data_IF_249826997087
#
_entry.id   IF_249826997087
#
_cell.length_a   1.000
_cell.length_b   1.000
_cell.length_c   1.000
_cell.angle_alpha   90.00
_cell.angle_beta   90.00
_cell.angle_gamma   90.00
#
_symmetry.space_group_name_H-M   'P 1'
#
loop_
_entity.id
_entity.type
_entity.pdbx_description
1 polymer ?
#
# COMPACT_ATOMS: atom_id res chain seq x y z
N UNK A 1 57.58 27.85 -37.51
CA UNK A 1 56.94 26.15 -37.69
C UNK A 1 56.95 26.12 -35.94
N UNK A 2 55.83 25.68 -36.30
CA UNK A 2 55.29 25.24 -35.16
C UNK A 2 54.58 23.76 -35.30
N UNK A 3 54.98 22.86 -35.19
CA UNK A 3 54.39 21.17 -35.27
C UNK A 3 52.88 21.31 -34.05
N UNK A 4 51.81 21.08 -35.04
CA UNK A 4 50.41 20.64 -34.12
C UNK A 4 50.56 19.10 -34.27
N UNK A 5 50.63 18.54 -32.92
CA UNK A 5 50.42 17.27 -33.18
C UNK A 5 49.08 16.88 -32.45
N UNK A 6 48.73 16.46 -33.91
CA UNK A 6 46.82 16.04 -33.39
C UNK A 6 47.01 14.17 -33.33
N UNK A 7 46.34 14.27 -31.71
CA UNK A 7 46.09 13.47 -31.16
C UNK A 7 44.94 12.63 -31.63
N UNK A 8 45.57 11.44 -32.50
CA UNK A 8 44.35 10.71 -32.93
C UNK A 8 43.91 9.46 -32.20
N UNK A 9 42.46 10.11 -31.76
CA UNK A 9 41.56 8.81 -30.35
C UNK A 9 41.07 7.91 -31.19
N UNK A 10 42.16 6.87 -30.80
CA UNK A 10 41.25 5.66 -31.57
C UNK A 10 40.00 5.42 -31.42
N UNK A 11 38.72 5.60 -31.83
CA UNK A 11 37.38 5.06 -31.85
C UNK A 11 37.50 3.58 -31.59
N UNK A 12 37.56 2.56 -30.46
CA UNK A 12 37.08 1.81 -30.42
C UNK A 12 35.82 1.40 -29.91
N UNK A 13 34.82 0.97 -30.53
CA UNK A 13 33.23 0.38 -30.06
C UNK A 13 32.11 1.75 -29.89
N UNK A 14 31.85 2.28 -30.34
CA UNK A 14 30.85 3.14 -30.24
C UNK A 14 30.41 3.50 -29.18
N UNK A 15 31.09 3.60 -27.63
CA UNK A 15 30.63 3.71 -26.80
C UNK A 15 31.30 5.46 -26.40
N UNK A 16 30.78 6.25 -26.46
CA UNK A 16 31.15 7.66 -25.26
C UNK A 16 31.60 7.17 -24.28
N UNK A 17 32.92 7.53 -23.37
CA UNK A 17 33.60 7.59 -22.28
C UNK A 17 32.31 8.77 -21.72
N UNK A 18 31.12 8.50 -21.21
CA UNK A 18 30.42 9.56 -19.96
C UNK A 18 31.34 9.64 -18.91
N UNK A 19 31.93 10.94 -18.81
CA UNK A 19 32.40 10.82 -17.52
C UNK A 19 31.41 10.45 -16.20
N UNK A 20 32.61 10.29 -15.17
CA UNK A 20 31.45 10.37 -13.92
C UNK A 20 30.19 11.40 -13.82
N UNK A 21 28.69 10.17 -13.49
CA UNK A 21 27.85 10.73 -13.59
C UNK A 21 28.19 11.81 -12.08
N UNK A 22 27.24 12.55 -12.39
CA UNK A 22 26.84 13.78 -11.01
C UNK A 22 25.73 14.03 -11.31
N UNK A 23 24.89 14.66 -9.49
CA UNK A 23 23.74 15.02 -9.27
C UNK A 23 22.88 15.97 -10.57
N UNK A 24 22.00 15.55 -11.04
CA UNK A 24 21.32 16.78 -12.22
C UNK A 24 21.59 16.19 -13.29
N UNK A 25 22.36 15.15 -13.77
CA UNK A 25 22.65 14.78 -15.13
C UNK A 25 21.40 13.50 -15.69
N UNK A 26 21.25 13.96 -16.64
CA UNK A 26 20.09 13.29 -17.66
C UNK A 26 20.84 11.77 -18.51
N UNK A 27 20.25 10.72 -18.27
CA UNK A 27 20.92 9.54 -18.77
C UNK A 27 20.13 9.22 -19.67
N UNK A 28 20.88 8.96 -20.92
CA UNK A 28 19.64 8.15 -22.22
C UNK A 28 20.25 6.91 -23.30
N UNK A 29 20.79 6.51 -22.41
CA UNK A 29 21.09 4.77 -22.78
C UNK A 29 21.49 4.18 -21.29
N UNK A 30 21.11 2.64 -21.31
CA UNK A 30 21.93 2.27 -19.90
C UNK A 30 23.19 2.72 -19.09
N UNK A 31 23.29 2.80 -18.38
CA UNK A 31 24.01 3.41 -17.32
C UNK A 31 24.07 2.93 -16.18
N UNK A 32 25.51 2.47 -15.63
CA UNK A 32 25.49 1.93 -14.46
C UNK A 32 25.93 2.58 -13.22
N UNK A 33 26.14 3.08 -12.02
CA UNK A 33 26.35 3.92 -11.06
C UNK A 33 27.88 3.22 -10.76
N UNK A 34 28.92 4.16 -10.54
CA UNK A 34 30.31 3.53 -10.31
C UNK A 34 30.56 4.57 -9.03
N UNK A 35 29.94 5.12 -8.32
CA UNK A 35 29.93 5.99 -7.32
C UNK A 35 28.54 6.54 -6.54
N UNK A 36 29.27 6.76 -5.66
CA UNK A 36 27.59 7.17 -4.74
C UNK A 36 27.79 8.57 -5.25
N UNK A 37 26.30 9.33 -5.04
CA UNK A 37 25.66 10.52 -5.66
C UNK A 37 25.66 11.64 -4.41
N UNK A 38 26.41 12.12 -3.85
CA UNK A 38 26.32 12.85 -2.56
C UNK A 38 26.07 14.36 -2.22
N UNK A 39 25.01 14.67 -1.81
CA UNK A 39 24.40 15.83 -1.39
C UNK A 39 23.85 16.74 -2.77
N UNK A 40 22.97 15.80 -3.17
CA UNK A 40 22.22 16.48 -5.04
C UNK A 40 21.31 17.63 -4.27
N UNK A 41 21.47 19.11 -4.61
CA UNK A 41 21.09 19.60 -3.92
C UNK A 41 19.38 19.80 -4.56
N UNK A 42 19.07 19.17 -5.63
CA UNK A 42 17.24 19.16 -6.15
C UNK A 42 17.46 17.48 -7.07
N UNK A 43 18.18 17.45 -7.91
CA UNK A 43 17.88 16.24 -8.61
C UNK A 43 18.72 15.16 -8.50
N UNK A 44 18.54 14.26 -8.17
CA UNK A 44 20.04 13.20 -8.84
C UNK A 44 20.11 12.68 -9.67
N UNK A 45 19.30 11.86 -10.25
CA UNK A 45 19.56 11.64 -11.79
C UNK A 45 17.90 12.10 -12.34
N UNK A 46 18.31 12.49 -14.03
CA UNK A 46 16.78 12.26 -14.86
C UNK A 46 17.17 11.32 -16.04
N UNK A 47 16.05 10.88 -16.06
CA UNK A 47 15.88 9.70 -17.31
C UNK A 47 15.34 10.60 -18.62
N UNK A 48 16.01 10.38 -19.76
CA UNK A 48 16.23 11.27 -20.57
C UNK A 48 15.88 10.50 -21.60
N UNK A 49 15.61 9.11 -21.75
CA UNK A 49 15.13 8.40 -22.82
C UNK A 49 14.31 7.25 -22.39
N UNK A 50 13.88 6.65 -23.65
CA UNK A 50 13.00 5.14 -23.58
C UNK A 50 14.02 4.07 -23.21
N UNK A 51 13.21 2.88 -22.70
CA UNK A 51 13.97 1.29 -22.93
C UNK A 51 15.35 1.29 -22.23
N UNK A 52 15.08 2.38 -21.60
CA UNK A 52 16.62 2.11 -20.77
C UNK A 52 16.83 1.47 -18.98
N UNK A 53 18.08 1.31 -19.02
CA UNK A 53 18.41 0.79 -17.58
C UNK A 53 19.24 1.49 -16.52
N UNK A 54 18.65 1.98 -15.50
CA UNK A 54 19.41 2.92 -14.18
C UNK A 54 19.94 1.53 -13.98
N UNK A 55 20.88 0.94 -13.65
CA UNK A 55 21.84 0.23 -12.64
C UNK A 55 22.45 1.40 -11.60
N UNK A 56 21.69 1.10 -10.29
CA UNK A 56 22.84 1.96 -8.95
C UNK A 56 24.03 1.04 -8.69
N UNK A 57 23.93 -0.30 -8.88
CA UNK A 57 24.74 -0.91 -8.61
C UNK A 57 25.29 -0.95 -7.35
N UNK A 58 24.54 -0.93 -6.17
CA UNK A 58 24.59 -1.00 -5.10
C UNK A 58 25.16 0.57 -4.30
N UNK A 59 25.29 1.05 -5.31
CA UNK A 59 25.43 2.80 -4.85
C UNK A 59 24.15 3.67 -4.44
N UNK A 60 24.68 4.95 -3.74
CA UNK A 60 23.36 5.52 -3.20
C UNK A 60 23.47 6.79 -3.92
N UNK A 61 21.99 6.98 -3.71
CA UNK A 61 22.06 8.51 -4.86
C UNK A 61 21.22 9.58 -3.53
N UNK A 62 22.19 10.54 -2.63
CA UNK A 62 21.62 11.05 -1.72
C UNK A 62 21.56 12.66 -1.97
N UNK A 63 20.43 12.81 -1.66
CA UNK A 63 19.93 14.10 -1.24
C UNK A 63 20.63 15.26 -0.25
N UNK A 64 20.86 16.27 -0.69
CA UNK A 64 20.93 17.14 0.89
C UNK A 64 20.15 17.25 1.79
N UNK A 65 19.09 16.67 2.14
CA UNK A 65 17.96 16.67 2.96
C UNK A 65 17.42 17.83 3.26
N UNK A 66 17.60 18.99 2.65
CA UNK A 66 17.24 20.41 2.60
C UNK A 66 15.82 20.52 2.17
N UNK A 67 14.75 20.60 3.00
CA UNK A 67 13.07 20.96 2.36
C UNK A 67 13.10 21.93 1.35
N UNK A 68 12.93 21.90 0.15
CA UNK A 68 11.68 23.06 -0.58
C UNK A 68 12.48 24.35 -0.60
N UNK A 69 13.24 24.79 0.25
CA UNK A 69 12.85 26.38 -0.31
C UNK A 69 13.88 27.17 -2.07
N UNK A 70 14.22 25.83 -2.64
CA UNK A 70 14.93 26.14 -3.46
C UNK A 70 14.48 25.99 -4.96
N UNK A 71 12.95 24.98 -5.01
CA UNK A 71 11.86 25.25 -6.16
C UNK A 71 11.09 26.21 -5.94
N UNK A 72 11.04 27.03 -7.24
CA UNK A 72 10.22 27.81 -7.66
C UNK A 72 8.73 27.43 -7.74
N UNK A 73 7.62 28.41 -8.57
CA UNK A 73 6.04 27.98 -7.94
C UNK A 73 6.05 27.26 -9.47
N UNK A 74 6.99 26.48 -10.03
CA UNK A 74 6.99 25.23 -10.90
C UNK A 74 7.83 24.37 -10.78
N UNK A 75 7.13 22.85 -10.63
CA UNK A 75 7.42 21.79 -11.39
C UNK A 75 8.20 21.11 -9.91
N UNK A 76 8.16 19.56 -10.39
CA UNK A 76 8.71 18.46 -9.53
C UNK A 76 9.99 18.93 -9.46
N UNK A 77 10.71 19.02 -8.08
CA UNK A 77 11.94 19.54 -8.39
C UNK A 77 12.23 18.54 -6.10
N UNK A 78 13.67 18.22 -6.50
CA UNK A 78 14.05 17.55 -4.96
C UNK A 78 13.32 16.03 -5.58
N UNK A 79 13.99 15.41 -6.10
CA UNK A 79 13.74 14.29 -6.98
C UNK A 79 15.21 13.31 -7.26
N UNK A 80 14.62 11.98 -5.87
CA UNK A 80 16.78 11.64 -6.73
C UNK A 80 16.55 10.69 -7.59
N UNK A 81 15.63 9.89 -8.29
CA UNK A 81 15.66 9.46 -9.21
C UNK A 81 14.01 9.86 -10.34
N UNK A 82 14.03 10.99 -11.06
CA UNK A 82 13.28 11.62 -12.26
C UNK A 82 12.90 10.65 -13.38
N UNK A 83 11.70 10.17 -13.69
CA UNK A 83 11.58 9.67 -14.84
C UNK A 83 9.82 10.56 -15.33
N UNK A 84 9.71 11.41 -16.30
CA UNK A 84 9.18 12.34 -16.49
C UNK A 84 8.65 11.80 -17.92
N UNK A 85 7.61 10.85 -17.73
CA UNK A 85 6.93 10.52 -19.27
C UNK A 85 8.05 9.16 -20.40
N UNK A 86 9.10 8.78 -19.56
CA UNK A 86 9.91 7.53 -20.57
C UNK A 86 9.39 6.08 -19.87
N UNK A 87 8.90 5.68 -20.90
CA UNK A 87 8.37 4.15 -21.21
C UNK A 87 9.87 2.84 -20.92
N UNK A 88 9.00 2.14 -20.50
CA UNK A 88 10.08 0.48 -20.51
C UNK A 88 11.56 1.24 -19.44
N UNK A 89 11.72 2.08 -18.81
CA UNK A 89 12.96 2.28 -17.95
C UNK A 89 12.92 1.07 -17.12
N UNK A 90 13.93 0.68 -17.02
CA UNK A 90 14.62 -0.08 -15.36
C UNK A 90 15.00 0.79 -14.26
N UNK A 91 14.89 1.01 -13.31
CA UNK A 91 16.08 1.29 -11.80
C UNK A 91 16.20 -0.04 -10.97
N UNK A 92 17.35 0.10 -10.57
CA UNK A 92 17.50 -0.98 -10.28
C UNK A 92 18.68 -1.23 -9.48
N UNK A 93 18.72 -1.89 -8.30
CA UNK A 93 20.20 -2.52 -7.40
C UNK A 93 20.61 -1.44 -6.62
N UNK A 94 20.09 -0.89 -5.90
CA UNK A 94 20.96 0.56 -4.99
C UNK A 94 19.98 0.97 -3.98
N UNK A 95 20.33 2.42 -3.72
CA UNK A 95 19.68 3.06 -2.44
C UNK A 95 19.23 4.69 -3.03
N UNK A 96 18.22 5.22 -3.14
CA UNK A 96 18.12 6.78 -2.93
C UNK A 96 17.35 7.41 -1.65
N UNK A 97 17.84 8.21 -1.46
CA UNK A 97 17.55 8.54 -0.43
C UNK A 97 17.82 10.38 0.09
N UNK A 98 17.07 10.87 1.45
CA UNK A 98 16.94 12.10 1.82
C UNK A 98 16.55 13.61 0.74
N UNK A 99 15.52 13.21 -0.44
CA UNK A 99 14.87 13.71 -1.16
C UNK A 99 13.42 13.80 -1.02
N UNK A 100 13.04 14.93 -1.59
CA UNK A 100 11.38 14.78 -1.26
C UNK A 100 10.43 14.03 -1.85
N UNK A 101 10.76 13.50 -2.91
CA UNK A 101 10.61 11.86 -3.61
C UNK A 101 11.51 11.54 -3.85
N UNK A 102 11.81 10.15 -3.36
CA UNK A 102 12.69 8.98 -3.77
C UNK A 102 13.42 8.72 -5.84
N UNK A 103 11.91 7.78 -5.93
CA UNK A 103 11.99 7.49 -7.41
C UNK A 103 10.65 8.02 -7.56
N UNK A 104 10.45 8.93 -8.50
CA UNK A 104 8.99 9.33 -9.31
C UNK A 104 9.35 9.09 -10.49
N UNK A 105 8.30 8.05 -11.04
CA UNK A 105 7.74 7.37 -12.42
C UNK A 105 5.96 8.65 -12.89
N UNK A 106 6.25 9.30 -14.18
CA UNK A 106 5.22 10.01 -14.30
C UNK A 106 4.94 10.23 -15.41
N UNK A 107 3.47 9.83 -15.85
CA UNK A 107 2.96 9.49 -16.94
C UNK A 107 3.70 9.06 -18.32
N UNK A 108 4.26 7.27 -17.63
CA UNK A 108 4.85 6.71 -18.09
C UNK A 108 4.68 4.98 -17.93
N UNK A 109 4.70 4.56 -18.65
CA UNK A 109 4.65 2.97 -18.93
C UNK A 109 5.47 1.72 -19.23
N UNK A 110 5.23 0.52 -18.66
CA UNK A 110 6.14 -0.32 -18.30
C UNK A 110 7.55 -0.28 -17.80
N UNK A 111 7.48 0.46 -16.72
CA UNK A 111 8.19 0.67 -16.41
C UNK A 111 8.93 -0.12 -14.96
N UNK A 112 10.12 -0.48 -14.43
CA UNK A 112 10.43 -1.71 -13.39
C UNK A 112 11.71 -0.73 -12.83
N UNK A 113 11.12 -1.30 -11.01
CA UNK A 113 11.37 -0.45 -9.93
C UNK A 113 11.85 -1.74 -9.14
N UNK A 114 13.04 -2.26 -9.23
CA UNK A 114 13.66 -3.61 -8.37
C UNK A 114 14.82 -3.33 -7.59
N UNK A 115 15.09 -4.06 -6.85
CA UNK A 115 15.74 -4.00 -5.67
C UNK A 115 16.32 -2.90 -5.12
N UNK A 116 15.28 -2.15 -5.21
CA UNK A 116 15.91 -0.58 -4.65
C UNK A 116 15.13 -0.06 -3.26
N UNK A 117 16.39 0.33 -2.30
CA UNK A 117 15.92 1.23 -1.53
C UNK A 117 15.56 2.35 -1.63
N UNK A 118 14.27 2.73 -0.70
CA UNK A 118 14.00 4.32 -0.66
C UNK A 118 13.84 4.85 0.55
N UNK A 119 14.30 5.84 0.94
CA UNK A 119 14.57 6.19 2.41
C UNK A 119 14.52 7.51 2.85
N UNK A 120 14.21 7.95 4.31
CA UNK A 120 14.29 9.28 4.39
C UNK A 120 13.78 10.34 3.89
N UNK A 121 12.90 10.20 2.89
CA UNK A 121 12.37 11.07 1.73
C UNK A 121 11.47 11.88 2.15
N UNK A 122 11.04 12.95 1.91
CA UNK A 122 9.52 14.15 2.74
C UNK A 122 8.40 13.61 2.99
N UNK A 123 8.31 12.89 1.39
CA UNK A 123 6.95 12.69 0.68
C UNK A 123 6.61 11.10 0.38
N UNK A 124 7.53 10.71 -0.33
CA UNK A 124 7.31 9.71 -0.76
C UNK A 124 8.74 9.05 -1.22
N UNK A 125 8.79 7.71 -0.41
CA UNK A 125 9.68 6.64 -1.31
C UNK A 125 9.97 6.45 -2.65
N UNK A 126 8.93 5.71 -3.11
CA UNK A 126 8.55 5.81 -4.20
C UNK A 126 6.97 6.01 -4.58
N UNK A 127 7.29 6.82 -5.96
CA UNK A 127 5.89 7.23 -6.70
C UNK A 127 5.42 7.17 -7.95
N UNK A 128 4.52 6.88 -8.64
CA UNK A 128 4.05 6.37 -9.75
C UNK A 128 2.79 7.09 -9.98
N UNK A 129 2.51 8.49 -10.58
CA UNK A 129 1.85 9.08 -11.31
C UNK A 129 1.13 8.72 -12.64
N UNK A 130 0.11 8.84 -12.85
CA UNK A 130 -0.64 8.47 -14.47
C UNK A 130 0.17 7.70 -14.97
N UNK A 131 0.46 6.42 -14.07
CA UNK A 131 1.35 5.77 -14.47
C UNK A 131 1.13 4.41 -15.03
N UNK A 132 1.33 3.08 -15.84
CA UNK A 132 0.56 2.00 -16.73
C UNK A 132 1.40 1.20 -16.38
N UNK A 133 0.81 -0.54 -16.21
CA UNK A 133 1.38 -1.71 -16.40
C UNK A 133 3.26 -1.96 -16.14
N UNK A 134 3.41 -0.92 -15.37
CA UNK A 134 4.64 -0.61 -14.18
C UNK A 134 4.95 -1.89 -13.13
N UNK A 135 5.90 -2.16 -13.02
CA UNK A 135 6.40 -3.37 -11.66
C UNK A 135 7.38 -2.52 -10.77
N UNK A 136 6.84 -2.71 -9.61
CA UNK A 136 7.57 -2.43 -8.26
C UNK A 136 7.59 -3.61 -7.94
N UNK A 137 9.21 -4.44 -7.33
CA UNK A 137 9.65 -5.14 -6.74
C UNK A 137 10.92 -5.53 -6.08
N UNK A 138 10.67 -6.35 -4.89
CA UNK A 138 11.77 -6.61 -4.20
C UNK A 138 12.25 -5.88 -3.56
N UNK A 139 11.68 -4.46 -3.39
CA UNK A 139 12.46 -2.80 -3.26
C UNK A 139 11.61 -2.86 -1.94
N UNK A 140 12.11 -1.85 -1.38
CA UNK A 140 11.96 -1.26 0.22
C UNK A 140 11.75 0.47 0.13
N UNK A 141 10.37 0.61 0.87
CA UNK A 141 10.21 2.16 1.21
C UNK A 141 10.47 2.73 3.07
N UNK A 142 11.24 3.05 3.18
CA UNK A 142 11.15 3.20 4.33
C UNK A 142 11.67 4.24 5.63
N UNK A 143 11.18 4.58 6.78
CA UNK A 143 11.78 5.80 7.25
C UNK A 143 11.62 6.95 6.38
N UNK A 144 10.26 6.71 5.70
CA UNK A 144 9.76 8.35 5.25
C UNK A 144 9.23 8.55 6.36
N UNK A 145 9.26 10.24 6.73
CA UNK A 145 8.94 10.59 8.14
C UNK A 145 7.33 11.11 7.70
N UNK A 146 6.83 11.05 9.26
CA UNK A 146 5.08 10.89 9.07
C UNK A 146 5.10 12.60 9.96
N UNK A 147 3.88 12.89 9.56
CA UNK A 147 2.70 12.46 8.92
C UNK A 147 2.55 12.46 7.51
N UNK A 148 3.36 13.26 6.37
CA UNK A 148 3.73 12.89 5.45
C UNK A 148 3.95 11.89 4.12
N UNK A 149 4.84 11.11 4.74
CA UNK A 149 5.92 10.56 4.44
C UNK A 149 5.51 9.29 3.64
N UNK A 150 5.05 8.45 2.52
CA UNK A 150 4.85 7.21 2.02
C UNK A 150 6.11 6.34 1.62
N UNK A 151 5.97 4.91 2.43
CA UNK A 151 6.80 4.02 1.50
C UNK A 151 6.36 3.93 -0.01
N UNK A 152 5.48 3.73 -0.69
CA UNK A 152 5.17 3.86 -2.10
C UNK A 152 3.48 4.74 -2.16
N UNK A 153 3.40 5.66 -3.37
CA UNK A 153 2.42 6.41 -3.68
C UNK A 153 1.92 5.82 -4.95
N UNK A 154 0.35 5.14 -5.52
CA UNK A 154 -0.26 5.46 -6.31
C UNK A 154 -0.86 6.31 -6.82
N UNK A 155 -1.31 7.40 -7.94
CA UNK A 155 -1.83 8.47 -8.21
C UNK A 155 -2.40 8.24 -9.81
N UNK A 156 -3.45 8.48 -9.68
CA UNK A 156 -3.93 8.13 -11.16
C UNK A 156 -3.51 6.65 -12.30
N UNK A 157 -3.03 5.92 -11.78
CA UNK A 157 -2.51 4.74 -12.01
C UNK A 157 -3.19 3.47 -12.49
N UNK A 158 -2.93 2.88 -13.43
CA UNK A 158 -3.26 1.35 -13.84
C UNK A 158 -2.37 0.25 -13.51
N UNK A 159 -3.19 -1.04 -13.31
CA UNK A 159 -2.27 -2.20 -14.09
C UNK A 159 -0.96 -1.95 -13.44
N UNK A 160 -0.86 -1.87 -12.60
CA UNK A 160 0.62 -1.70 -11.72
C UNK A 160 0.73 -2.90 -11.25
N UNK A 161 2.19 -3.35 -10.90
CA UNK A 161 2.10 -4.55 -9.85
C UNK A 161 3.37 -4.33 -8.53
N UNK A 162 2.91 -4.29 -7.47
CA UNK A 162 3.86 -4.20 -6.26
C UNK A 162 3.73 -5.51 -5.78
N UNK A 163 4.80 -6.16 -5.64
CA UNK A 163 5.16 -7.71 -5.32
C UNK A 163 6.56 -7.63 -4.68
N UNK A 164 5.93 -8.32 -3.40
CA UNK A 164 7.61 -8.46 -2.47
C UNK A 164 8.59 -7.39 -2.10
N UNK A 165 7.76 -6.13 -1.52
CA UNK A 165 8.28 -4.96 -0.95
C UNK A 165 8.12 -4.98 0.42
N UNK A 166 8.85 -3.95 0.93
CA UNK A 166 8.78 -3.97 2.13
C UNK A 166 8.75 -2.39 2.82
N UNK A 167 7.64 -2.21 3.22
CA UNK A 167 7.33 -0.82 3.43
C UNK A 167 7.22 -0.79 5.08
N UNK A 168 8.31 -0.01 5.79
CA UNK A 168 8.50 0.58 7.16
C UNK A 168 8.82 1.32 7.60
N UNK A 169 7.86 2.10 9.05
CA UNK A 169 8.76 3.31 9.73
C UNK A 169 8.33 4.38 8.60
N UNK A 170 7.12 3.96 8.33
CA UNK A 170 6.33 5.80 6.86
C UNK A 170 5.42 6.28 8.12
N UNK A 171 5.39 7.24 7.54
CA UNK A 171 3.76 7.92 7.59
C UNK A 171 2.33 6.78 7.13
N UNK A 172 2.97 6.92 5.83
CA UNK A 172 1.76 5.54 5.68
C UNK A 172 3.07 4.25 4.94
N UNK A 173 2.26 3.20 5.00
CA UNK A 173 3.01 2.36 4.11
C UNK A 173 3.04 2.06 2.51
N UNK A 174 1.40 2.27 2.15
CA UNK A 174 1.35 2.93 1.02
C UNK A 174 0.02 3.62 0.68
N UNK A 175 -0.02 4.54 -0.10
CA UNK A 175 -1.13 5.39 -0.45
C UNK A 175 -1.51 4.97 -2.02
N UNK A 176 -2.75 4.47 -2.31
CA UNK A 176 -3.64 4.53 -3.75
C UNK A 176 -4.59 5.00 -3.62
N UNK A 177 -4.30 6.05 -4.59
CA UNK A 177 -5.60 7.12 -4.75
C UNK A 177 -5.85 7.05 -6.52
N UNK A 178 -7.44 7.15 -7.05
CA UNK A 178 -7.25 7.46 -8.22
C UNK A 178 -7.13 6.12 -9.01
N UNK A 179 -6.14 5.13 -8.64
CA UNK A 179 -5.49 3.89 -9.36
C UNK A 179 -6.28 2.89 -9.56
N UNK A 180 -6.37 1.97 -10.68
CA UNK A 180 -7.09 0.88 -10.64
C UNK A 180 -6.55 -0.30 -11.73
N UNK A 181 -7.07 -1.76 -11.08
CA UNK A 181 -6.50 -2.55 -11.57
C UNK A 181 -5.60 -3.08 -11.35
N UNK A 182 -4.48 -2.77 -10.11
CA UNK A 182 -3.40 -2.88 -9.95
C UNK A 182 -3.43 -4.30 -8.54
N UNK A 183 -2.48 -4.54 -8.62
CA UNK A 183 -2.33 -5.56 -8.12
C UNK A 183 -0.73 -5.83 -6.60
N UNK A 184 -1.29 -5.48 -5.49
CA UNK A 184 -0.70 -5.79 -4.49
C UNK A 184 -0.39 -6.85 -3.71
N UNK A 185 1.00 -7.82 -3.60
CA UNK A 185 0.89 -8.84 -3.97
C UNK A 185 2.18 -9.21 -2.63
N UNK A 186 2.20 -10.14 -1.96
CA UNK A 186 3.25 -10.19 -1.17
C UNK A 186 4.31 -9.41 -0.40
N UNK A 187 3.64 -7.97 -0.34
CA UNK A 187 4.32 -7.04 0.55
C UNK A 187 3.90 -7.15 2.03
N UNK A 188 5.00 -6.86 2.53
CA UNK A 188 5.55 -6.55 4.27
C UNK A 188 5.17 -5.10 4.79
N UNK A 189 4.13 -4.85 5.42
CA UNK A 189 3.71 -3.65 6.19
C UNK A 189 4.05 -3.26 7.26
N UNK A 190 5.22 -2.77 8.00
CA UNK A 190 5.82 -2.98 9.21
C UNK A 190 6.41 -1.61 9.98
N UNK A 191 5.11 -1.43 11.08
CA UNK A 191 5.70 -0.17 12.12
C UNK A 191 5.42 1.16 11.21
N UNK A 192 4.28 1.46 11.05
CA UNK A 192 4.09 2.60 9.80
C UNK A 192 3.20 3.10 10.96
N UNK A 193 2.72 4.38 11.09
CA UNK A 193 2.30 5.25 11.71
C UNK A 193 1.08 4.91 11.75
N UNK A 194 0.64 5.23 10.49
CA UNK A 194 -0.75 5.30 9.78
C UNK A 194 -1.29 4.08 9.25
N UNK A 195 -1.82 3.76 8.19
CA UNK A 195 -2.24 2.38 7.50
C UNK A 195 -1.14 2.25 6.77
N UNK A 196 -0.80 0.45 7.03
CA UNK A 196 -0.04 -0.21 6.22
C UNK A 196 -0.62 0.32 4.93
N UNK A 197 -2.23 -0.01 4.19
CA UNK A 197 -1.99 0.66 2.96
C UNK A 197 -3.37 1.75 3.47
N UNK A 198 -3.48 2.85 2.86
CA UNK A 198 -4.61 3.37 2.71
C UNK A 198 -4.97 3.32 0.90
N UNK A 199 -6.27 3.42 0.62
CA UNK A 199 -6.51 3.13 -0.56
C UNK A 199 -8.20 3.70 -0.68
N UNK A 200 -8.05 4.71 -1.50
CA UNK A 200 -9.48 5.59 -2.27
C UNK A 200 -9.22 5.25 -3.61
N UNK A 201 -9.55 3.99 -4.12
CA UNK A 201 -9.91 3.39 -5.41
C UNK A 201 -10.26 2.42 -5.67
N UNK A 202 -10.99 2.44 -7.05
CA UNK A 202 -11.49 0.78 -7.56
C UNK A 202 -10.78 -0.48 -8.06
N UNK A 203 -11.38 -1.23 -8.23
CA UNK A 203 -10.32 -2.54 -8.83
C UNK A 203 -9.33 -3.59 -8.41
N UNK A 204 -8.88 -2.89 -7.43
CA UNK A 204 -7.35 -3.33 -6.93
C UNK A 204 -7.35 -4.60 -6.13
N UNK A 205 -6.85 -5.12 -6.20
CA UNK A 205 -6.32 -6.75 -5.83
C UNK A 205 -5.11 -6.56 -4.65
N UNK A 206 -5.38 -6.82 -3.31
CA UNK A 206 -4.69 -6.53 -2.28
C UNK A 206 -4.68 -8.25 -2.02
N UNK A 207 -3.68 -8.97 -1.66
CA UNK A 207 -3.58 -10.18 -1.40
C UNK A 207 -2.10 -10.94 -1.27
N UNK A 208 -2.32 -11.55 0.36
CA UNK A 208 -1.17 -12.56 0.74
C UNK A 208 0.14 -11.49 0.96
N UNK A 209 -0.39 -10.02 1.98
CA UNK A 209 0.08 -9.36 2.16
C UNK A 209 0.12 -9.62 3.80
N UNK A 210 1.32 -9.12 4.14
CA UNK A 210 1.55 -9.18 5.66
C UNK A 210 1.15 -7.81 6.50
N UNK A 211 0.75 -7.11 7.68
CA UNK A 211 0.58 -5.97 8.32
C UNK A 211 1.49 -6.30 9.68
N UNK A 212 1.97 -5.90 10.51
CA UNK A 212 2.20 -5.83 11.74
C UNK A 212 2.69 -4.43 12.43
N UNK A 213 2.03 -4.49 13.60
CA UNK A 213 2.09 -2.87 14.25
C UNK A 213 2.11 -1.39 13.72
N UNK A 214 1.27 -1.57 12.97
CA UNK A 214 0.87 -0.06 11.97
C UNK A 214 -0.10 0.62 12.55
N UNK A 215 -0.75 1.61 12.32
CA UNK A 215 -1.75 2.64 12.51
C UNK A 215 -3.37 1.26 12.53
N UNK A 216 -3.07 1.15 11.50
CA UNK A 216 -4.42 -0.20 10.68
C UNK A 216 -3.92 -0.99 9.93
N UNK A 217 -4.04 -1.69 8.96
CA UNK A 217 -3.78 -3.21 8.29
C UNK A 217 -3.48 -2.42 6.87
N UNK A 218 -5.42 -2.20 6.44
CA UNK A 218 -5.69 -1.85 5.94
C UNK A 218 -6.93 -0.78 5.92
N UNK A 219 -7.13 0.40 5.19
CA UNK A 219 -8.26 1.10 5.21
C UNK A 219 -8.24 1.49 3.87
N UNK A 220 -9.65 1.17 3.37
CA UNK A 220 -9.87 1.02 1.46
C UNK A 220 -11.58 1.57 1.78
N UNK A 221 -11.71 2.52 0.87
CA UNK A 221 -12.72 3.18 0.52
C UNK A 221 -12.53 2.95 -0.97
N UNK A 222 -13.71 2.94 -1.55
CA UNK A 222 -13.65 2.28 -3.06
C UNK A 222 -14.61 1.04 -3.54
N UNK A 223 -14.58 1.16 -4.55
CA UNK A 223 -15.49 -0.32 -4.83
C UNK A 223 -14.55 -1.16 -5.75
N UNK A 224 -15.21 -2.71 -5.90
CA UNK A 224 -15.19 -3.89 -6.65
C UNK A 224 -13.15 -4.31 -6.43
N UNK A 225 -12.86 -3.59 -5.11
CA UNK A 225 -11.87 -4.57 -4.55
C UNK A 225 -12.09 -5.82 -4.03
N UNK A 226 -10.68 -6.44 -4.20
CA UNK A 226 -10.73 -7.83 -3.54
C UNK A 226 -9.22 -8.10 -2.87
N UNK A 227 -9.82 -8.12 -1.55
CA UNK A 227 -8.61 -7.80 -0.73
C UNK A 227 -8.95 -9.40 0.37
N UNK A 228 -7.80 -10.28 -0.11
CA UNK A 228 -8.02 -11.54 0.20
C UNK A 228 -6.27 -11.99 0.62
N UNK A 229 -6.31 -13.28 1.73
CA UNK A 229 -5.75 -13.95 2.45
C UNK A 229 -4.30 -12.67 2.76
N UNK A 230 -4.41 -11.68 3.19
CA UNK A 230 -3.96 -10.84 4.12
C UNK A 230 -3.80 -11.55 5.50
N UNK A 231 -2.27 -11.29 6.25
CA UNK A 231 -2.46 -11.29 7.75
C UNK A 231 -1.51 -9.96 8.35
N UNK A 232 -3.00 -9.68 9.10
CA UNK A 232 -2.81 -7.96 10.02
C UNK A 232 -2.74 -8.84 11.55
N UNK A 233 -1.72 -8.03 11.95
CA UNK A 233 -1.17 -8.61 13.54
C UNK A 233 -0.76 -7.67 14.00
N UNK A 234 -1.46 -6.85 15.60
CA UNK A 234 -0.92 -5.95 16.66
C UNK A 234 -1.03 -4.79 15.84
N UNK A 235 -2.10 -4.23 15.01
CA UNK A 235 -2.01 -2.91 14.66
C UNK A 235 -2.97 -1.92 14.99
N UNK A 236 -2.89 -1.13 15.30
CA UNK A 236 -3.32 0.18 16.40
C UNK A 236 -4.98 -0.29 16.51
N UNK A 237 -5.76 0.26 15.37
CA UNK A 237 -7.03 1.29 14.85
C UNK A 237 -7.79 0.08 14.12
N UNK A 238 -7.20 -1.12 13.92
CA UNK A 238 -8.13 -1.89 13.48
C UNK A 238 -6.95 -2.71 12.45
N UNK A 239 -8.06 -3.95 11.94
CA UNK A 239 -7.29 -5.29 11.07
C UNK A 239 -7.52 -4.61 9.70
N UNK A 240 -8.82 -4.37 9.21
CA UNK A 240 -8.96 -4.12 7.65
C UNK A 240 -10.34 -3.47 8.02
N UNK A 241 -10.88 -2.34 7.44
CA UNK A 241 -11.83 -1.40 7.74
C UNK A 241 -11.96 -1.08 5.52
N UNK A 242 -13.58 -1.29 5.52
CA UNK A 242 -13.77 -0.70 4.30
C UNK A 242 -14.89 0.48 4.50
N UNK A 243 -14.38 1.51 4.56
CA UNK A 243 -15.79 2.70 4.28
C UNK A 243 -15.77 3.14 2.79
N UNK A 244 -17.11 2.90 3.03
CA UNK A 244 -17.86 3.86 1.92
C UNK A 244 -17.99 2.94 0.36
N UNK A 245 -17.41 2.03 0.45
CA UNK A 245 -17.09 0.58 -0.94
C UNK A 245 -17.97 0.10 -1.01
N UNK A 246 -18.52 -0.03 -2.17
CA UNK A 246 -19.50 -1.08 -2.97
C UNK A 246 -18.82 -2.60 -3.63
N UNK A 247 -19.40 -3.54 -3.48
CA UNK A 247 -18.80 -4.70 -3.95
C UNK A 247 -17.28 -5.33 -4.00
N UNK A 248 -17.09 -5.09 -2.72
CA UNK A 248 -15.66 -5.36 -1.90
C UNK A 248 -16.02 -6.76 -1.60
N UNK A 249 -14.84 -7.51 -1.86
CA UNK A 249 -14.88 -9.01 -1.59
C UNK A 249 -13.48 -9.06 -0.14
N UNK A 250 -13.66 -8.93 0.73
CA UNK A 250 -12.66 -9.12 1.88
C UNK A 250 -13.03 -10.68 2.23
N UNK A 251 -11.83 -11.66 1.77
CA UNK A 251 -12.15 -12.89 1.58
C UNK A 251 -10.57 -13.74 2.42
N UNK A 252 -10.72 -14.68 3.03
CA UNK A 252 -9.89 -15.33 3.60
C UNK A 252 -8.25 -14.93 4.61
N UNK A 253 -9.01 -13.61 4.84
CA UNK A 253 -7.61 -12.77 5.66
C UNK A 253 -7.76 -13.90 7.44
N UNK A 254 -6.81 -13.09 7.95
CA UNK A 254 -6.43 -13.23 8.82
C UNK A 254 -6.16 -12.39 9.86
N UNK A 255 -6.64 -11.79 10.99
CA UNK A 255 -6.43 -10.48 11.68
C UNK A 255 -6.60 -10.97 13.02
N UNK A 256 -5.53 -10.51 13.70
CA UNK A 256 -4.90 -11.10 15.29
C UNK A 256 -4.39 -10.17 16.04
N UNK A 257 -4.69 -9.82 17.40
CA UNK A 257 -4.12 -9.00 18.31
C UNK A 257 -4.35 -7.83 18.11
N UNK A 258 -5.39 -6.78 17.26
CA UNK A 258 -5.86 -5.47 16.89
C UNK A 258 -6.16 -4.85 18.47
N UNK A 259 -5.94 -3.68 18.30
CA UNK A 259 -6.45 -2.82 19.70
C UNK A 259 -7.89 -2.60 19.63
N UNK A 260 -8.57 -2.56 18.35
CA UNK A 260 -10.00 -2.06 17.93
C UNK A 260 -10.45 -3.39 17.31
N UNK A 261 -11.13 -2.95 16.34
CA UNK A 261 -12.04 -3.67 15.68
C UNK A 261 -11.20 -4.38 14.36
N UNK A 262 -11.35 -5.74 14.20
CA UNK A 262 -11.06 -6.65 13.28
C UNK A 262 -11.14 -6.50 12.17
N UNK A 263 -12.37 -6.58 11.47
CA UNK A 263 -12.94 -6.35 10.38
C UNK A 263 -14.14 -5.20 10.56
N UNK A 264 -13.92 -4.02 9.43
CA UNK A 264 -15.10 -3.02 10.00
C UNK A 264 -15.75 -2.92 8.80
N UNK A 265 -17.21 -2.98 8.39
CA UNK A 265 -17.94 -2.47 7.43
C UNK A 265 -18.32 -0.97 7.96
N UNK A 266 -18.09 0.07 7.03
CA UNK A 266 -18.98 0.95 7.78
C UNK A 266 -18.58 2.32 6.87
N UNK A 267 -19.26 3.72 7.27
CA UNK A 267 -18.97 5.13 7.26
C UNK A 267 -18.07 6.00 7.54
N UNK A 268 -17.20 6.53 7.43
CA UNK A 268 -16.47 7.62 7.91
C UNK A 268 -17.19 8.95 7.75
N UNK A 269 -17.74 9.26 6.42
CA UNK A 269 -17.54 10.65 6.44
C UNK A 269 -18.76 11.05 5.36
N UNK A 270 -19.36 9.84 4.48
CA UNK A 270 -20.17 9.85 3.93
C UNK A 270 -21.50 9.19 3.90
N UNK A 271 -22.74 9.98 4.08
CA UNK A 271 -23.83 9.51 4.24
C UNK A 271 -24.49 8.27 3.09
N UNK A 272 -24.46 8.11 1.98
CA UNK A 272 -24.42 7.11 1.12
C UNK A 272 -24.18 5.34 1.26
N UNK A 273 -22.87 5.56 2.38
CA UNK A 273 -22.72 4.26 2.78
C UNK A 273 -22.12 3.03 1.84
N UNK A 274 -21.49 2.23 2.41
CA UNK A 274 -20.98 0.92 1.96
C UNK A 274 -22.46 0.10 1.76
N UNK A 275 -22.51 -0.79 0.26
CA UNK A 275 -23.11 -1.86 0.22
C UNK A 275 -22.82 -2.91 -0.64
N UNK A 276 -23.38 -3.95 -0.22
CA UNK A 276 -23.18 -5.92 -0.90
C UNK A 276 -21.61 -5.78 -0.96
N UNK A 277 -20.88 -5.61 0.15
CA UNK A 277 -19.66 -6.17 0.00
C UNK A 277 -19.69 -7.44 0.85
N UNK A 278 -18.69 -8.32 0.53
CA UNK A 278 -18.79 -10.02 0.87
C UNK A 278 -17.95 -10.51 1.74
N UNK A 279 -18.00 -10.33 2.84
CA UNK A 279 -16.89 -10.79 4.21
C UNK A 279 -17.15 -12.21 4.35
N UNK A 280 -16.20 -13.04 3.36
CA UNK A 280 -15.88 -14.56 3.66
C UNK A 280 -15.04 -15.26 4.36
N UNK A 281 -14.84 -16.18 4.88
CA UNK A 281 -13.74 -16.92 4.97
C UNK A 281 -12.87 -16.51 6.39
N UNK A 282 -12.95 -15.39 6.94
CA UNK A 282 -11.57 -14.67 7.60
C UNK A 282 -12.10 -15.47 9.31
N UNK A 283 -10.63 -14.87 9.62
CA UNK A 283 -10.12 -15.71 11.25
C UNK A 283 -10.03 -14.18 11.98
N UNK A 284 -11.07 -13.61 12.88
CA UNK A 284 -10.27 -12.71 13.20
C UNK A 284 -10.33 -13.24 14.78
N UNK A 285 -8.70 -12.80 14.99
CA UNK A 285 -9.29 -13.57 16.80
C UNK A 285 -7.99 -12.01 17.87
N UNK A 286 -8.60 -12.35 19.00
CA UNK A 286 -8.21 -11.24 20.32
C UNK A 286 -7.99 -9.94 19.71
N UNK A 287 -9.14 -9.27 19.49
CA UNK A 287 -9.38 -8.02 18.98
C UNK A 287 -9.61 -7.34 20.59
N UNK A 288 -9.42 -6.07 20.64
CA UNK A 288 -9.55 -5.53 22.02
C UNK A 288 -11.35 -4.62 22.04
N UNK A 289 -11.62 -5.04 20.80
CA UNK A 289 -13.11 -4.59 20.46
C UNK A 289 -13.87 -5.16 19.58
N UNK A 290 -14.97 -5.40 18.96
CA UNK A 290 -15.45 -6.24 18.30
C UNK A 290 -14.70 -7.54 17.21
N UNK A 291 -14.82 -8.58 16.95
CA UNK A 291 -14.15 -9.28 15.80
C UNK A 291 -14.54 -8.38 14.45
N UNK A 292 -15.87 -8.71 14.08
CA UNK A 292 -16.64 -7.73 13.03
C UNK A 292 -18.00 -7.23 13.33
N UNK A 293 -17.54 -5.85 12.96
CA UNK A 293 -18.50 -4.42 12.49
C UNK A 293 -19.02 -4.54 11.45
N UNK A 294 -20.62 -4.43 10.95
CA UNK A 294 -20.95 -3.74 10.21
C UNK A 294 -22.07 -3.07 10.67
N UNK A 295 -22.08 -1.22 9.91
CA UNK A 295 -22.30 -0.10 10.85
C UNK A 295 -23.97 -0.20 9.96
N UNK A 296 -25.11 0.21 10.34
CA UNK A 296 -26.00 1.01 9.71
C UNK A 296 -25.83 1.21 8.86
N UNK A 297 -25.00 1.90 8.23
CA UNK A 297 -25.31 2.46 7.26
C UNK A 297 -24.42 1.61 5.49
N UNK A 298 -23.67 0.15 6.44
CA UNK A 298 -23.48 -0.97 5.34
C UNK A 298 -24.93 -1.61 4.28
N UNK A 299 -24.91 -1.21 3.55
CA UNK A 299 -25.97 -1.99 3.04
C UNK A 299 -26.23 -3.15 2.38
N UNK A 300 -26.87 -4.38 2.38
CA UNK A 300 -26.97 -5.68 1.95
C UNK A 300 -26.21 -6.24 1.58
N UNK A 301 -25.01 -6.01 2.65
CA UNK A 301 -23.45 -7.19 2.42
C UNK A 301 -23.97 -8.59 3.07
N UNK A 302 -23.12 -9.18 2.51
CA UNK A 302 -22.95 -10.88 2.80
C UNK A 302 -21.63 -10.81 3.91
N UNK A 303 -22.00 -11.63 5.31
CA UNK A 303 -21.14 -12.06 6.26
C UNK A 303 -21.28 -13.48 6.15
N UNK A 304 -19.96 -14.57 5.58
CA UNK A 304 -20.59 -15.74 5.80
C UNK A 304 -19.04 -16.54 5.92
N UNK A 305 -18.99 -17.63 6.59
CA UNK A 305 -18.35 -18.86 7.12
C UNK A 305 -17.38 -17.96 7.46
N UNK A 306 -17.09 -16.65 8.66
CA UNK A 306 -16.36 -16.25 8.91
C UNK A 306 -16.30 -16.87 10.43
N UNK A 307 -14.93 -16.61 11.26
CA UNK A 307 -14.59 -17.27 12.16
C UNK A 307 -13.81 -15.73 13.22
N UNK A 308 -14.49 -15.74 14.72
CA UNK A 308 -14.49 -14.76 15.64
C UNK A 308 -14.38 -15.45 16.77
N UNK A 309 -12.64 -14.88 17.35
CA UNK A 309 -12.70 -15.90 18.41
C UNK A 309 -11.90 -14.67 19.93
N UNK A 310 -12.41 -15.11 20.98
CA UNK A 310 -11.78 -14.03 21.77
C UNK A 310 -11.37 -12.64 21.25
N UNK A 311 -12.50 -12.14 20.58
CA UNK A 311 -12.61 -10.26 21.03
C UNK A 311 -13.07 -10.13 22.20
N UNK A 312 -12.63 -8.97 22.51
CA UNK A 312 -12.63 -8.07 23.81
C UNK A 312 -14.48 -7.44 24.32
N UNK A 313 -15.36 -7.89 23.13
CA UNK A 313 -16.92 -7.13 23.31
C UNK A 313 -17.05 -8.34 22.15
N UNK A 314 -17.91 -8.30 21.23
CA UNK A 314 -18.96 -8.90 20.57
C UNK A 314 -17.99 -9.97 19.08
N UNK A 315 -17.98 -10.95 19.01
CA UNK A 315 -17.59 -11.64 17.84
C UNK A 315 -18.07 -11.29 16.75
N UNK A 316 -19.53 -10.66 16.68
CA UNK A 316 -20.05 -9.93 14.87
C UNK A 316 -21.25 -9.24 15.47
N UNK A 317 -20.66 -7.65 15.73
CA UNK A 317 -21.62 -6.70 15.78
C UNK A 317 -22.19 -6.63 14.62
N UNK A 318 -23.33 -6.60 14.43
CA UNK A 318 -24.10 -6.52 12.81
C UNK A 318 -25.43 -5.37 13.00
N UNK A 319 -25.13 -4.19 12.99
CA UNK A 319 -25.65 -3.27 13.11
C UNK A 319 -26.95 -2.78 11.50
N UNK A 320 -26.60 -3.12 10.32
CA UNK A 320 -27.04 -3.35 9.30
C UNK A 320 -28.19 -4.41 9.32
N UNK A 321 -29.50 -3.98 8.90
CA UNK A 321 -30.83 -4.11 9.08
C UNK A 321 -30.54 -5.46 8.08
N UNK A 322 -30.17 -4.83 7.12
CA UNK A 322 -30.05 -5.35 5.28
C UNK A 322 -29.17 -6.53 5.36
N UNK A 323 -28.51 -6.50 6.06
CA UNK A 323 -27.19 -6.89 6.08
C UNK A 323 -27.68 -8.71 5.84
N UNK A 324 -27.24 -9.74 5.49
CA UNK A 324 -26.84 -11.27 5.51
C UNK A 324 -25.87 -12.15 6.23
N UNK A 325 -26.26 -13.10 7.37
CA UNK A 325 -25.45 -13.68 8.00
C UNK A 325 -25.78 -15.46 7.71
N UNK A 326 -24.49 -15.76 7.45
CA UNK A 326 -24.40 -17.55 6.94
C UNK A 326 -23.04 -18.20 7.56
N UNK A 327 -23.34 -19.23 8.32
CA UNK A 327 -22.36 -19.90 8.88
C UNK A 327 -21.33 -19.43 9.61
N UNK A 328 -21.56 -18.27 9.82
CA UNK A 328 -20.06 -17.53 11.01
C UNK A 328 -20.62 -18.48 12.17
N UNK A 329 -19.09 -18.38 12.32
CA UNK A 329 -18.44 -19.49 13.79
C UNK A 329 -18.01 -17.88 14.57
N UNK A 330 -18.59 -17.97 16.09
CA UNK A 330 -18.30 -16.98 17.33
C UNK A 330 -18.17 -17.87 18.47
N UNK A 331 -16.69 -17.65 19.28
CA UNK A 331 -16.54 -18.76 20.58
C UNK A 331 -15.59 -17.90 20.92
N UNK A 332 -15.83 -17.81 22.32
CA UNK A 332 -15.10 -17.02 23.49
C UNK A 332 -14.52 -15.77 23.44
N UNK A 333 -15.61 -14.62 22.87
CA UNK A 333 -15.44 -13.90 22.79
C UNK A 333 -16.46 -13.11 23.92
N UNK A 334 -16.18 -11.78 24.60
CA UNK A 334 -16.62 -11.60 25.65
C UNK A 334 -17.58 -10.58 26.10
N UNK A 335 -18.41 -10.86 25.48
CA UNK A 335 -20.09 -10.26 25.44
C UNK A 335 -20.30 -11.58 24.33
N UNK A 336 -21.64 -11.56 23.61
CA UNK A 336 -22.02 -12.08 22.44
C UNK A 336 -21.31 -12.45 21.69
N UNK A 337 -21.65 -13.86 20.97
CA UNK A 337 -21.42 -14.42 19.72
C UNK A 337 -21.29 -13.81 18.66
N UNK A 338 -23.00 -13.32 18.43
CA UNK A 338 -23.25 -12.44 17.60
C UNK A 338 -24.68 -11.61 18.06
N UNK A 339 -24.45 -10.55 17.80
CA UNK A 339 -24.92 -9.36 18.03
C UNK A 339 -25.63 -9.16 17.04
N UNK A 340 -26.95 -8.98 16.44
CA UNK A 340 -27.56 -8.54 15.64
C UNK A 340 -28.88 -8.05 15.45
N UNK A 341 -29.17 -6.67 15.25
CA UNK A 341 -30.36 -5.83 15.36
C UNK A 341 -31.74 -6.81 14.22
N UNK A 342 -32.95 -6.19 14.60
CA UNK A 342 -33.95 -6.97 14.10
C UNK A 342 -33.94 -6.29 12.83
N UNK A 343 -34.04 -7.27 11.43
CA UNK A 343 -34.34 -7.15 10.30
C UNK A 343 -33.20 -7.94 9.67
N UNK A 344 -31.78 -8.19 10.12
CA UNK A 344 -30.73 -8.89 9.79
C UNK A 344 -31.30 -10.36 9.22
N UNK A 345 -31.02 -10.73 8.13
CA UNK A 345 -31.25 -11.43 7.29
C UNK A 345 -30.38 -12.98 7.48
N UNK A 346 -31.01 -14.16 8.49
CA UNK A 346 -30.60 -15.32 8.74
C UNK A 346 -30.60 -16.11 7.55
N UNK A 347 -29.30 -16.46 7.12
CA UNK A 347 -29.04 -17.64 6.38
C UNK A 347 -29.21 -18.34 6.86
N UNK A 348 -28.60 -19.17 8.15
CA UNK A 348 -28.86 -20.44 8.94
C UNK A 348 -27.26 -20.61 8.95
N UNK A 349 -27.03 -21.55 9.83
CA UNK A 349 -25.97 -22.29 10.18
C UNK A 349 -24.98 -21.37 10.61
N UNK A 350 -25.24 -20.47 11.48
CA UNK A 350 -24.58 -19.86 12.50
C UNK A 350 -24.55 -20.80 13.68
N UNK A 351 -23.20 -20.60 14.65
CA UNK A 351 -22.44 -21.08 15.81
C UNK A 351 -22.02 -20.08 16.60
N UNK A 352 -22.65 -20.05 17.80
CA UNK A 352 -21.90 -19.46 18.90
C UNK A 352 -21.81 -20.38 20.33
N UNK A 353 -20.96 -20.16 20.58
CA UNK A 353 -20.39 -20.86 21.92
C UNK A 353 -19.20 -20.54 23.04
N UNK A 354 -19.90 -20.72 24.63
CA UNK A 354 -18.88 -20.23 25.52
C UNK A 354 -18.43 -18.65 25.26
N UNK A 355 -19.17 -18.12 24.58
CA UNK A 355 -18.92 -16.53 24.71
C UNK A 355 -19.78 -16.36 26.03
N UNK A 356 -19.40 -14.56 26.34
CA UNK A 356 -19.47 -14.13 27.96
C UNK A 356 -21.00 -13.96 27.93
N UNK A 357 -22.29 -13.56 27.27
CA UNK A 357 -23.73 -13.15 27.48
C UNK A 357 -24.12 -14.73 27.25
N UNK A 358 -25.13 -15.21 28.30
CA UNK A 358 -25.55 -16.94 27.87
C UNK A 358 -26.29 -16.74 26.76
N UNK A 359 -27.18 -15.82 26.14
CA UNK A 359 -28.26 -16.02 25.14
C UNK A 359 -27.33 -16.59 23.95
N UNK A 360 -26.08 -15.82 23.86
CA UNK A 360 -25.34 -16.79 22.46
C UNK A 360 -25.09 -15.69 21.46
N UNK A 361 -26.59 -15.56 20.60
CA UNK A 361 -27.15 -14.44 20.03
C UNK A 361 -28.27 -13.34 20.07
N UNK A 362 -28.41 -12.70 19.32
CA UNK A 362 -29.68 -12.15 19.34
C UNK A 362 -29.99 -11.76 17.77
N UNK A 363 -31.36 -11.58 17.77
CA UNK A 363 -32.28 -11.72 16.32
C UNK A 363 -31.84 -12.65 15.01
N UNK A 364 -30.91 -13.59 15.59
CA UNK A 364 -30.43 -14.62 14.46
C UNK A 364 -30.40 -16.22 15.59
N UNK A 365 -30.72 -17.25 14.44
CA UNK A 365 -30.32 -18.68 15.40
C UNK A 365 -29.18 -18.90 15.26
N UNK A 366 -28.81 -19.58 16.18
CA UNK A 366 -27.26 -19.82 16.64
C UNK A 366 -27.32 -21.31 17.10
N UNK A 367 -26.36 -22.22 17.11
CA UNK A 367 -26.49 -23.37 17.46
C UNK A 367 -24.96 -23.85 18.30
#
# INVERSE_FOLDING_TARGET
MIAISTVDVLLRDGRALAGPLSCGDTITADTTLDIDLADCPNIGIVVGADDITLDLNGHTIDGDGAVFEACGEAEICDVGVLNDGHDGVTVTDGSVQEFADGVSVTEASGNRIVGVVSSRNLFFGIVLAASARSIVRDSAGHDNPAPDGDGLALFGSHAIRIVGNSFARNGLGMHIEDSTNNVIKGNAFVDNEQPGILMQADRNEIRGNRCRRNGMCFLVAGNRNLIARNHARRDIFGGIAVEDGRHNVIARNVVVRTRSTGIYLGVREFPDGGARNVVRGNIVERTDDDAFLVTPEDHHSIVKHNTAREARDDGFDIQSRSARLTRNRAFRNADLGIRAVEGVADGGGNVARGNGDPRQCTHIACR
#
